data_IF_744587970574
#
_entry.id   IF_744587970574
#
_cell.length_a   1.000
_cell.length_b   1.000
_cell.length_c   1.000
_cell.angle_alpha   90.00
_cell.angle_beta   90.00
_cell.angle_gamma   90.00
#
_symmetry.space_group_name_H-M   'P 1'
#
loop_
_entity.id
_entity.type
_entity.pdbx_description
1 polymer ?
#
# COMPACT_ATOMS: atom_id res chain seq x y z
N UNK A 1 -25.00 6.65 -17.62
CA UNK A 1 -23.46 7.44 -17.02
C UNK A 1 -23.81 7.46 -15.49
N UNK A 2 -22.53 6.89 -14.52
CA UNK A 2 -22.63 6.46 -13.70
C UNK A 2 -22.31 8.27 -13.04
N UNK A 3 -22.87 8.74 -12.19
CA UNK A 3 -23.12 9.69 -11.17
C UNK A 3 -20.88 10.20 -11.12
N UNK A 4 -20.71 11.26 -11.83
CA UNK A 4 -19.46 11.56 -11.38
C UNK A 4 -19.58 12.12 -10.05
N UNK A 5 -18.99 11.28 -8.84
CA UNK A 5 -18.62 11.59 -7.70
C UNK A 5 -17.74 13.27 -7.38
N UNK A 6 -19.34 13.70 -7.26
CA UNK A 6 -19.02 15.26 -7.08
C UNK A 6 -17.85 15.31 -5.29
N UNK A 7 -16.79 15.89 -6.58
CA UNK A 7 -16.04 16.26 -4.77
C UNK A 7 -16.79 16.86 -3.39
N UNK A 8 -16.95 15.91 -2.56
CA UNK A 8 -17.53 16.30 -1.54
C UNK A 8 -17.26 17.52 -1.20
N UNK A 9 -17.85 19.08 -1.04
CA UNK A 9 -17.54 20.04 -0.82
C UNK A 9 -17.21 20.49 0.49
N UNK A 10 -17.12 19.79 1.20
CA UNK A 10 -16.23 19.94 2.65
C UNK A 10 -14.87 20.58 2.59
N UNK A 11 -14.40 20.09 1.71
CA UNK A 11 -12.77 20.28 1.12
C UNK A 11 -12.71 21.83 0.91
N UNK A 12 -13.44 22.18 0.28
CA UNK A 12 -13.37 23.80 -0.82
C UNK A 12 -13.74 24.53 0.47
N UNK A 13 -14.72 24.35 1.00
CA UNK A 13 -15.88 25.38 2.59
C UNK A 13 -14.43 25.21 3.41
N UNK A 14 -13.49 24.07 4.15
CA UNK A 14 -13.05 24.42 4.88
C UNK A 14 -11.75 25.57 4.59
N UNK A 15 -11.34 25.35 3.13
CA UNK A 15 -10.31 26.02 2.78
C UNK A 15 -10.36 27.75 2.72
N UNK A 16 -12.03 27.43 2.15
CA UNK A 16 -12.32 28.73 1.83
C UNK A 16 -12.18 29.30 3.53
N UNK A 17 -12.69 28.51 4.35
CA UNK A 17 -12.62 29.21 5.83
C UNK A 17 -11.31 29.80 6.27
N UNK A 18 -10.59 28.78 6.00
CA UNK A 18 -9.26 29.06 6.01
C UNK A 18 -8.49 30.62 5.72
N UNK A 19 -8.89 30.65 4.49
CA UNK A 19 -8.67 31.74 3.29
C UNK A 19 -9.05 32.80 4.20
N UNK A 20 -10.70 32.89 4.59
CA UNK A 20 -11.30 33.86 5.21
C UNK A 20 -10.67 34.50 6.68
N UNK A 21 -10.02 32.98 7.06
CA UNK A 21 -9.40 33.57 8.78
C UNK A 21 -8.41 34.77 8.08
N UNK A 22 -7.18 34.21 6.87
CA UNK A 22 -5.95 34.52 6.62
C UNK A 22 -6.88 35.90 6.01
N UNK A 23 -7.40 36.56 5.73
CA UNK A 23 -7.70 37.74 5.21
C UNK A 23 -7.80 38.42 6.32
N UNK A 24 -8.76 38.09 7.36
CA UNK A 24 -9.72 38.67 8.46
C UNK A 24 -8.14 39.14 9.55
N UNK A 25 -6.90 38.11 9.57
CA UNK A 25 -5.61 38.55 9.98
C UNK A 25 -4.95 39.66 9.11
N UNK A 26 -5.17 39.70 8.18
CA UNK A 26 -4.23 40.91 7.10
C UNK A 26 -5.06 41.88 7.84
N UNK A 27 -6.08 42.04 7.41
CA UNK A 27 -7.44 43.28 7.41
C UNK A 27 -6.65 43.78 9.32
N UNK A 28 -6.14 43.08 9.76
CA UNK A 28 -6.17 43.14 11.50
C UNK A 28 -4.56 43.87 11.81
N UNK A 29 -4.23 42.98 10.85
CA UNK A 29 -2.40 43.61 10.75
C UNK A 29 -2.18 44.64 10.12
N UNK A 30 -2.55 44.95 9.51
CA UNK A 30 -2.40 46.37 8.57
C UNK A 30 -3.40 47.27 9.34
N UNK A 31 -4.18 47.18 10.25
CA UNK A 31 -4.21 48.59 11.28
C UNK A 31 -3.77 48.71 12.37
N UNK A 32 -2.41 47.77 12.76
CA UNK A 32 -1.39 48.00 13.54
C UNK A 32 -0.74 48.58 13.53
N UNK A 33 -0.09 50.07 14.29
CA UNK A 33 1.42 50.59 14.24
C UNK A 33 2.26 50.13 13.83
N UNK A 34 2.51 48.50 13.68
CA UNK A 34 3.51 48.41 12.47
C UNK A 34 2.93 47.17 11.69
N UNK A 35 2.35 47.58 11.02
CA UNK A 35 1.55 46.44 9.75
C UNK A 35 1.93 45.27 9.28
N UNK A 36 3.77 45.28 9.07
CA UNK A 36 4.45 44.17 8.41
C UNK A 36 4.50 43.46 9.69
N UNK A 37 5.25 43.56 11.17
CA UNK A 37 5.83 43.11 12.34
C UNK A 37 4.21 42.24 12.11
N UNK A 38 2.90 42.93 12.67
CA UNK A 38 1.85 42.05 13.30
C UNK A 38 1.32 41.22 12.14
N UNK A 39 1.42 41.17 10.84
CA UNK A 39 1.16 40.46 9.62
C UNK A 39 1.89 38.97 10.17
N UNK A 40 3.13 39.36 9.81
CA UNK A 40 4.33 38.42 9.76
C UNK A 40 4.30 37.34 11.13
N UNK A 41 4.21 38.11 12.43
CA UNK A 41 3.83 37.37 13.70
C UNK A 41 2.86 36.68 13.57
N UNK A 42 1.22 37.16 13.16
CA UNK A 42 -0.07 36.72 13.23
C UNK A 42 0.19 35.67 11.97
N UNK A 43 0.69 35.64 10.84
CA UNK A 43 1.03 34.57 10.16
C UNK A 43 1.69 33.31 10.50
N UNK A 44 2.89 33.08 11.17
CA UNK A 44 2.93 32.71 12.34
C UNK A 44 3.03 31.73 13.12
N UNK A 45 1.95 32.44 13.77
CA UNK A 45 0.66 32.09 14.68
C UNK A 45 0.01 31.23 13.55
N UNK A 46 -0.26 31.67 13.19
CA UNK A 46 -1.80 30.96 12.03
C UNK A 46 -1.22 29.57 11.74
N UNK A 47 0.07 29.71 11.26
CA UNK A 47 1.09 28.31 10.30
C UNK A 47 1.36 27.65 11.65
N UNK A 48 1.82 27.66 12.59
CA UNK A 48 1.77 27.53 13.51
C UNK A 48 0.36 26.07 14.28
N UNK A 49 -0.37 26.80 14.03
CA UNK A 49 -1.72 26.48 14.23
C UNK A 49 -1.90 25.45 13.36
N UNK A 50 -2.26 26.09 12.10
CA UNK A 50 -2.31 25.20 10.88
C UNK A 50 -1.41 23.90 10.98
N UNK A 51 -0.42 23.96 11.10
CA UNK A 51 1.20 22.42 11.18
C UNK A 51 0.27 21.66 12.32
N UNK A 52 0.05 22.08 13.67
CA UNK A 52 -0.37 21.53 14.11
C UNK A 52 -2.19 20.91 14.57
N UNK A 53 -2.94 21.40 13.84
CA UNK A 53 -4.16 21.00 13.69
C UNK A 53 -4.41 20.10 12.57
N UNK A 54 -3.28 20.18 11.42
CA UNK A 54 -3.34 19.64 10.38
C UNK A 54 -2.95 17.73 11.19
N UNK A 55 -1.58 18.14 11.74
CA UNK A 55 -0.80 17.17 12.28
C UNK A 55 -1.77 15.77 13.11
N UNK A 56 -2.54 16.64 14.07
CA UNK A 56 -3.27 16.44 14.76
C UNK A 56 -4.48 15.52 14.46
N UNK A 57 -4.76 16.29 13.03
CA UNK A 57 -6.29 16.14 12.36
C UNK A 57 -5.89 14.45 11.28
N UNK A 58 -4.44 14.26 10.93
CA UNK A 58 -4.06 13.33 10.26
C UNK A 58 -4.07 11.87 11.07
N UNK A 59 -3.31 12.84 12.86
CA UNK A 59 -3.19 11.13 13.11
C UNK A 59 -5.08 10.74 13.64
N UNK A 60 -5.92 11.45 13.88
CA UNK A 60 -7.27 11.22 14.16
C UNK A 60 -7.65 10.53 12.99
N UNK A 61 -7.23 11.07 11.94
CA UNK A 61 -8.03 10.49 10.58
C UNK A 61 -7.52 9.04 9.87
N UNK A 62 -6.57 8.13 10.89
CA UNK A 62 -5.84 7.50 10.52
C UNK A 62 -7.13 5.94 10.24
N UNK A 63 -7.35 5.37 8.99
CA UNK A 63 -8.46 4.32 9.22
C UNK A 63 -7.77 3.18 9.80
N UNK A 64 -9.07 2.48 10.80
CA UNK A 64 -8.36 1.60 11.71
C UNK A 64 -8.73 0.41 10.61
N UNK A 65 -7.41 -0.37 10.27
CA UNK A 65 -8.12 -1.98 9.88
C UNK A 65 -8.96 -2.69 10.99
N UNK A 66 -9.93 -3.27 10.36
CA UNK A 66 -10.56 -4.00 11.28
C UNK A 66 -9.76 -5.18 11.18
N UNK A 67 -9.31 -5.73 12.11
CA UNK A 67 -8.43 -7.20 12.56
C UNK A 67 -9.99 -7.96 12.68
N UNK A 68 -10.07 -8.74 11.91
CA UNK A 68 -10.94 -9.89 12.12
C UNK A 68 -9.72 -10.82 13.10
N UNK A 69 -9.98 -10.42 14.21
CA UNK A 69 -9.34 -11.67 15.15
C UNK A 69 -9.07 -13.13 14.43
N UNK A 70 -8.65 -13.96 14.29
CA UNK A 70 -8.61 -15.35 14.05
C UNK A 70 -9.22 -16.20 14.90
N UNK A 71 -10.58 -16.37 14.69
CA UNK A 71 -11.64 -17.18 15.33
C UNK A 71 -10.67 -18.54 15.35
N UNK A 72 -10.14 -18.86 16.28
CA UNK A 72 -9.78 -19.93 16.88
C UNK A 72 -10.82 -20.84 17.11
N UNK A 73 -11.17 -21.75 15.90
CA UNK A 73 -12.12 -22.59 16.26
C UNK A 73 -13.07 -23.39 14.63
N UNK A 74 -12.22 -24.08 13.82
CA UNK A 74 -13.43 -24.62 13.33
C UNK A 74 -13.26 -25.14 12.01
N UNK A 75 -12.25 -26.12 11.40
CA UNK A 75 -12.24 -26.78 9.80
C UNK A 75 -11.63 -26.35 8.61
N UNK A 76 -11.05 -26.81 7.80
CA UNK A 76 -10.70 -25.89 6.74
C UNK A 76 -11.30 -26.54 5.38
N UNK A 77 -12.07 -25.03 5.39
CA UNK A 77 -12.80 -25.35 4.08
C UNK A 77 -12.56 -23.54 3.42
N UNK A 78 -12.28 -23.76 2.11
CA UNK A 78 -11.75 -22.84 1.17
C UNK A 78 -11.64 -21.90 0.81
N UNK A 79 -10.47 -21.98 0.27
CA UNK A 79 -9.60 -20.15 0.40
C UNK A 79 -10.62 -19.73 -0.46
N UNK A 80 -11.58 -18.67 -0.31
CA UNK A 80 -12.40 -17.59 -0.95
C UNK A 80 -11.42 -16.65 -0.81
N UNK A 81 -11.07 -15.87 -2.02
CA UNK A 81 -10.33 -14.89 -1.94
C UNK A 81 -10.96 -13.79 -1.13
N UNK A 82 -10.57 -13.49 0.49
CA UNK A 82 -10.90 -12.33 0.80
C UNK A 82 -9.62 -11.26 0.25
N UNK A 83 -10.56 -10.41 -0.50
CA UNK A 83 -10.37 -9.43 -0.68
C UNK A 83 -9.55 -8.66 0.29
N UNK A 84 -8.50 -8.65 0.01
CA UNK A 84 -7.40 -8.10 0.90
C UNK A 84 -7.31 -6.91 0.75
N UNK A 85 -8.30 -6.47 1.82
CA UNK A 85 -9.20 -4.94 2.23
C UNK A 85 -8.14 -4.32 3.24
N UNK A 86 -7.24 -3.60 2.86
CA UNK A 86 -6.33 -2.68 3.70
C UNK A 86 -5.56 -3.23 4.21
N UNK A 87 -4.09 -3.28 3.36
CA UNK A 87 -2.49 -3.66 3.70
C UNK A 87 -2.16 -2.04 3.91
N UNK A 88 -3.13 -1.16 4.64
CA UNK A 88 -2.76 -0.05 5.04
C UNK A 88 -1.43 -0.62 6.04
N UNK A 89 -0.45 0.46 5.79
CA UNK A 89 1.21 0.27 6.81
C UNK A 89 0.43 0.48 8.19
N UNK A 90 0.49 -0.77 9.15
CA UNK A 90 -0.12 -0.92 10.24
C UNK A 90 0.72 -0.02 11.07
N UNK A 91 2.20 0.24 10.97
CA UNK A 91 2.97 1.08 11.73
C UNK A 91 2.83 2.16 11.97
N UNK A 92 2.44 2.86 10.93
CA UNK A 92 1.20 4.39 11.14
C UNK A 92 -0.07 4.08 12.06
N UNK A 93 -0.61 3.33 11.93
CA UNK A 93 -1.96 2.76 12.55
C UNK A 93 -1.88 2.63 13.68
N UNK A 94 -0.76 1.73 14.26
CA UNK A 94 -0.50 1.50 15.36
C UNK A 94 0.11 2.57 16.27
N UNK A 95 0.67 3.49 15.74
CA UNK A 95 1.66 4.42 16.20
C UNK A 95 0.77 5.79 16.36
N UNK A 96 -0.21 5.74 15.38
CA UNK A 96 -1.46 6.54 15.93
C UNK A 96 -2.55 6.55 16.79
N UNK A 97 -2.63 4.77 17.12
CA UNK A 97 -3.16 4.57 17.73
C UNK A 97 -2.68 4.83 19.62
N UNK A 98 -1.63 4.12 19.64
CA UNK A 98 -1.12 4.70 20.78
C UNK A 98 -0.82 6.33 21.38
N UNK A 99 -0.51 6.96 20.24
CA UNK A 99 -0.23 8.57 20.63
C UNK A 99 -1.54 9.37 20.62
N UNK A 100 -2.81 8.94 20.37
CA UNK A 100 -4.11 9.58 20.46
C UNK A 100 -4.75 8.99 21.54
N UNK A 101 -4.41 8.23 21.94
CA UNK A 101 -4.48 7.84 23.24
C UNK A 101 -4.00 7.94 24.55
N UNK A 102 -2.63 8.61 24.21
CA UNK A 102 -1.80 9.41 25.07
C UNK A 102 -2.59 10.49 25.23
N UNK A 103 -3.16 11.20 23.90
CA UNK A 103 -3.11 12.57 23.94
C UNK A 103 -4.49 13.06 24.43
N UNK A 104 -5.03 12.12 24.23
CA UNK A 104 -6.53 12.42 25.18
C UNK A 104 -6.78 12.17 26.39
N UNK A 105 -5.75 10.89 27.02
CA UNK A 105 -5.81 10.18 28.05
C UNK A 105 -4.73 11.69 28.86
N UNK A 106 -4.12 12.81 28.88
CA UNK A 106 -3.29 13.45 29.27
C UNK A 106 -4.19 14.66 29.19
N UNK A 107 -4.65 14.80 27.89
CA UNK A 107 -5.78 15.77 27.74
C UNK A 107 -7.18 15.69 29.03
N UNK A 108 -7.61 14.59 29.15
CA UNK A 108 -8.45 14.18 30.10
C UNK A 108 -8.01 14.94 31.68
N UNK A 109 -7.08 14.25 32.15
CA UNK A 109 -5.83 14.60 33.28
C UNK A 109 -5.56 16.14 33.48
N UNK A 110 -5.28 17.20 32.45
CA UNK A 110 -4.64 18.08 32.18
C UNK A 110 -5.95 19.04 32.15
N UNK A 111 -7.09 18.44 32.06
CA UNK A 111 -8.48 19.61 31.46
C UNK A 111 -8.61 21.14 32.52
N UNK A 112 -8.16 21.31 33.39
CA UNK A 112 -8.45 22.02 34.05
C UNK A 112 -7.43 23.13 34.36
N UNK A 113 -6.30 22.57 33.62
CA UNK A 113 -5.05 24.09 33.32
C UNK A 113 -4.54 24.88 32.58
N UNK A 114 -5.70 23.64 31.31
CA UNK A 114 -5.38 23.87 29.97
C UNK A 114 -5.63 25.69 29.70
N UNK A 115 -6.76 26.03 30.13
CA UNK A 115 -7.14 27.50 29.65
C UNK A 115 -6.36 28.64 30.28
N UNK A 116 -5.64 28.22 31.91
CA UNK A 116 -4.86 29.13 32.31
C UNK A 116 -3.13 29.04 31.67
N UNK A 117 -2.93 27.87 31.29
CA UNK A 117 -1.53 27.46 30.31
C UNK A 117 -1.45 27.97 28.76
N UNK A 118 -2.92 28.29 28.77
CA UNK A 118 -2.96 28.69 26.90
C UNK A 118 -2.90 30.50 26.84
N UNK A 119 -3.80 30.73 28.31
CA UNK A 119 -3.93 32.44 28.33
C UNK A 119 -2.11 32.55 28.40
N UNK A 120 -1.33 32.08 29.37
CA UNK A 120 0.28 32.35 29.58
C UNK A 120 0.56 32.61 28.50
N UNK A 121 0.28 31.19 27.85
CA UNK A 121 0.83 31.19 25.92
C UNK A 121 0.68 32.47 25.20
N UNK A 122 -0.56 32.73 25.09
CA UNK A 122 -0.97 33.97 24.49
C UNK A 122 -0.86 35.25 24.76
N UNK A 123 -0.33 35.34 26.01
CA UNK A 123 0.44 36.72 26.75
C UNK A 123 1.57 37.03 26.03
N UNK A 124 2.17 35.79 26.44
CA UNK A 124 3.66 35.79 25.92
C UNK A 124 3.44 35.85 24.25
N UNK A 125 2.98 35.36 23.42
CA UNK A 125 3.26 35.41 22.25
C UNK A 125 2.74 36.59 21.74
N UNK A 126 2.34 37.17 22.46
CA UNK A 126 1.00 39.12 22.62
C UNK A 126 2.40 40.04 22.64
N UNK A 127 3.31 39.75 23.19
CA UNK A 127 4.75 40.38 23.23
C UNK A 127 5.58 40.53 21.99
N UNK A 128 5.41 39.83 20.85
CA UNK A 128 5.95 39.66 20.07
C UNK A 128 5.48 40.71 18.53
N UNK A 129 4.49 40.93 19.16
CA UNK A 129 3.64 42.58 18.11
C UNK A 129 4.20 43.48 18.86
N UNK A 130 4.97 44.05 19.51
CA UNK A 130 6.01 44.76 20.00
C UNK A 130 5.24 46.08 20.76
N UNK A 131 5.69 47.48 21.10
CA UNK A 131 4.97 48.18 21.54
C UNK A 131 3.47 48.03 22.04
N UNK A 132 2.74 47.76 20.96
CA UNK A 132 1.14 47.63 21.16
C UNK A 132 0.86 46.20 21.17
N UNK A 133 1.08 45.63 22.34
CA UNK A 133 0.57 44.27 22.52
C UNK A 133 -0.52 43.77 22.33
N UNK A 134 -0.69 42.71 21.64
CA UNK A 134 -2.14 42.55 21.11
C UNK A 134 -2.78 41.40 22.46
N UNK A 135 -3.88 41.70 22.57
CA UNK A 135 -4.87 41.07 23.56
C UNK A 135 -4.69 39.72 23.46
N UNK A 136 -4.40 38.62 24.77
CA UNK A 136 -4.29 37.32 24.70
C UNK A 136 -5.55 36.72 23.90
N UNK A 137 -6.65 37.58 24.19
CA UNK A 137 -7.44 36.57 23.77
C UNK A 137 -8.12 36.29 21.90
N UNK A 138 -7.59 37.71 21.14
CA UNK A 138 -7.14 37.72 20.10
C UNK A 138 -6.18 36.85 19.33
N UNK A 139 -5.20 36.27 20.24
CA UNK A 139 -4.39 35.56 19.60
C UNK A 139 -4.44 33.82 20.18
N UNK A 140 -5.62 33.81 21.29
CA UNK A 140 -6.49 32.18 20.94
C UNK A 140 -7.36 32.43 20.18
N UNK A 141 -8.10 33.43 19.59
CA UNK A 141 -8.87 33.23 18.76
C UNK A 141 -8.58 33.04 17.30
N UNK A 142 -7.53 33.28 17.18
CA UNK A 142 -6.52 33.22 15.87
C UNK A 142 -5.90 31.71 16.07
N UNK A 143 -5.76 31.24 16.90
CA UNK A 143 -4.72 29.86 17.54
C UNK A 143 -5.82 28.38 16.88
N UNK A 144 -7.02 29.22 17.93
CA UNK A 144 -7.95 27.74 17.66
C UNK A 144 -9.11 28.09 16.78
N UNK A 145 -9.07 29.14 15.78
CA UNK A 145 -9.80 28.74 14.36
C UNK A 145 -9.16 28.26 13.96
N UNK A 146 -7.45 28.52 13.54
CA UNK A 146 -6.29 28.44 12.39
C UNK A 146 -6.83 26.49 13.09
N UNK A 147 -6.41 26.05 14.62
CA UNK A 147 -6.14 24.92 14.43
C UNK A 147 -7.85 23.90 14.42
N UNK A 148 -8.45 24.44 14.79
CA UNK A 148 -9.24 23.77 14.54
C UNK A 148 -9.82 23.47 13.39
N UNK A 149 -10.11 24.21 12.12
CA UNK A 149 -10.46 24.27 10.63
C UNK A 149 -9.46 23.44 9.83
N UNK A 150 -8.33 23.35 10.51
CA UNK A 150 -6.87 22.66 9.66
C UNK A 150 -7.33 21.24 10.52
N UNK A 151 -7.66 21.20 12.13
CA UNK A 151 -7.46 20.19 12.43
C UNK A 151 -8.68 19.35 11.34
N UNK A 152 -9.86 19.75 11.32
CA UNK A 152 -11.36 19.17 10.39
C UNK A 152 -10.37 18.72 9.20
N UNK A 153 -9.76 19.71 8.38
CA UNK A 153 -9.13 19.11 7.17
C UNK A 153 -8.32 18.33 6.97
N UNK A 154 -7.58 18.14 8.27
CA UNK A 154 -6.41 17.07 8.08
C UNK A 154 -7.35 15.40 8.33
N UNK A 155 -8.33 15.79 9.36
CA UNK A 155 -8.96 14.53 9.57
C UNK A 155 -9.39 14.07 8.52
N UNK A 156 -10.71 15.04 8.01
CA UNK A 156 -11.44 14.32 7.17
C UNK A 156 -10.99 13.89 5.77
N UNK A 157 -9.65 14.69 5.43
CA UNK A 157 -8.65 14.42 4.59
C UNK A 157 -8.03 13.12 4.25
N UNK A 158 -7.37 13.11 5.49
CA UNK A 158 -6.51 11.67 5.65
C UNK A 158 -7.72 10.48 5.93
N UNK A 159 -9.39 10.27 6.83
CA UNK A 159 -10.26 9.74 6.61
C UNK A 159 -10.71 9.29 5.15
N UNK A 160 -10.84 9.91 4.07
CA UNK A 160 -11.46 9.86 3.00
C UNK A 160 -10.23 9.66 1.43
N UNK A 161 -9.80 10.48 2.29
CA UNK A 161 -8.35 9.91 0.74
C UNK A 161 -7.12 9.15 1.04
N UNK A 162 -6.57 9.03 2.28
CA UNK A 162 -5.37 8.07 2.41
C UNK A 162 -5.94 6.84 1.94
N UNK A 163 -7.07 6.24 2.40
CA UNK A 163 -7.67 4.52 2.28
C UNK A 163 -7.45 4.72 0.70
N UNK A 164 -8.61 5.50 0.11
CA UNK A 164 -8.54 5.36 -1.14
C UNK A 164 -7.76 5.69 -2.05
N UNK A 165 -6.70 6.48 -2.12
CA UNK A 165 -5.15 6.39 -2.62
C UNK A 165 -4.49 5.36 -2.74
N UNK A 166 -3.59 4.78 -1.39
CA UNK A 166 -3.61 3.69 -1.31
C UNK A 166 -4.19 2.38 -1.72
N UNK A 167 -5.92 2.51 -2.13
CA UNK A 167 -6.15 1.03 -2.11
C UNK A 167 -6.31 1.22 -4.21
N UNK A 168 -6.03 2.42 -4.49
CA UNK A 168 -5.96 2.62 -6.07
C UNK A 168 -4.72 2.30 -6.56
N UNK A 169 -3.95 2.78 -5.65
CA UNK A 169 -2.67 2.49 -5.90
C UNK A 169 -2.29 0.68 -6.28
N UNK A 170 -2.57 0.39 -4.94
CA UNK A 170 -2.15 -1.17 -4.80
C UNK A 170 -3.38 -1.86 -5.89
N UNK A 171 -4.72 -1.43 -5.99
CA UNK A 171 -5.49 -2.00 -7.20
C UNK A 171 -4.52 -1.91 -8.76
N UNK A 172 -4.33 -0.77 -8.95
CA UNK A 172 -3.31 -0.43 -10.15
C UNK A 172 -2.16 -0.99 -10.31
N UNK A 173 -1.41 -1.62 -9.08
CA UNK A 173 -0.36 -2.34 -9.27
C UNK A 173 -0.71 -3.97 -9.74
N UNK A 174 -1.55 -4.45 -8.80
CA UNK A 174 -2.28 -5.90 -9.18
C UNK A 174 -2.74 -6.55 -10.73
N UNK A 175 -3.35 -4.51 -11.59
CA UNK A 175 -3.46 -4.67 -12.75
C UNK A 175 -2.36 -4.78 -13.84
N UNK A 176 -1.16 -4.64 -13.48
CA UNK A 176 0.33 -4.68 -14.23
C UNK A 176 0.44 -6.55 -14.32
N UNK A 177 1.24 -6.82 -15.73
CA UNK A 177 1.59 -8.10 -15.63
C UNK A 177 3.00 -8.49 -14.24
N UNK A 178 3.24 -7.77 -14.28
CA UNK A 178 4.56 -7.98 -12.85
C UNK A 178 4.15 -8.35 -11.67
N UNK A 179 3.24 -8.23 -11.32
CA UNK A 179 1.99 -8.67 -10.23
C UNK A 179 2.15 -9.83 -10.28
N UNK A 180 1.70 -10.72 -11.56
CA UNK A 180 1.65 -11.71 -11.92
C UNK A 180 2.60 -12.31 -12.06
N UNK A 181 3.59 -12.11 -12.41
CA UNK A 181 5.09 -12.74 -12.72
C UNK A 181 5.38 -13.42 -11.27
N UNK A 182 5.61 -11.86 -10.25
CA UNK A 182 5.46 -12.15 -9.21
C UNK A 182 5.07 -13.43 -8.36
N UNK A 183 3.96 -13.39 -8.44
CA UNK A 183 2.89 -14.20 -7.96
C UNK A 183 3.16 -15.75 -8.32
N UNK A 184 3.09 -15.93 -9.56
CA UNK A 184 3.64 -17.37 -10.25
C UNK A 184 5.02 -18.03 -9.69
N UNK A 185 5.76 -17.00 -9.94
CA UNK A 185 7.42 -17.20 -8.97
C UNK A 185 7.49 -17.36 -7.95
N UNK A 186 6.38 -16.71 -6.90
CA UNK A 186 6.50 -17.08 -5.48
C UNK A 186 5.64 -18.16 -5.40
N UNK A 187 4.82 -18.61 -5.73
CA UNK A 187 4.35 -20.25 -5.65
C UNK A 187 4.52 -21.34 -6.00
N UNK A 188 5.90 -21.34 -7.00
CA UNK A 188 6.80 -22.21 -7.36
C UNK A 188 7.65 -22.65 -6.07
N UNK A 189 7.88 -21.88 -5.02
CA UNK A 189 8.54 -22.10 -3.97
C UNK A 189 8.07 -22.71 -2.28
N UNK A 190 6.60 -22.51 -3.02
CA UNK A 190 5.07 -23.46 -2.11
C UNK A 190 5.66 -24.71 -1.88
N UNK A 191 5.06 -25.32 -0.62
CA UNK A 191 4.74 -26.85 -0.87
C UNK A 191 3.78 -27.48 -2.11
N UNK A 192 4.42 -28.31 -2.19
CA UNK A 192 4.00 -29.25 -3.25
C UNK A 192 2.58 -29.96 -2.68
N UNK A 193 1.72 -30.49 -4.02
CA UNK A 193 1.12 -29.66 -4.89
C UNK A 193 0.85 -28.50 -5.06
N UNK A 194 0.05 -27.85 -3.82
CA UNK A 194 -0.59 -26.93 -3.85
C UNK A 194 0.39 -24.99 -4.50
N UNK A 195 1.93 -25.58 -4.45
CA UNK A 195 2.39 -23.95 -5.03
C UNK A 195 2.45 -24.44 -6.40
N UNK A 196 2.91 -25.21 -6.88
CA UNK A 196 2.62 -25.56 -8.84
C UNK A 196 1.32 -25.64 -9.28
N UNK A 197 0.55 -26.02 -8.64
CA UNK A 197 -1.05 -26.10 -8.71
C UNK A 197 -1.50 -24.51 -8.97
N UNK A 198 -1.07 -23.32 -7.89
CA UNK A 198 -1.19 -22.34 -8.03
C UNK A 198 -0.44 -21.44 -8.83
N UNK A 199 0.99 -21.85 -9.27
CA UNK A 199 1.69 -21.12 -10.23
C UNK A 199 0.86 -20.97 -11.72
N UNK A 200 0.33 -22.53 -11.93
CA UNK A 200 -0.48 -23.00 -13.69
C UNK A 200 -1.58 -21.81 -13.46
N UNK A 201 -2.25 -21.73 -12.19
CA UNK A 201 -3.64 -21.23 -12.53
C UNK A 201 -3.69 -19.75 -12.48
N UNK A 202 -1.73 -19.19 -12.07
CA UNK A 202 -1.77 -17.42 -12.29
C UNK A 202 -1.31 -17.38 -13.34
N UNK A 203 -0.57 -18.16 -14.07
CA UNK A 203 0.03 -18.01 -15.55
C UNK A 203 -0.86 -18.46 -16.55
N UNK A 204 -2.01 -19.42 -16.29
CA UNK A 204 -3.50 -19.60 -17.20
C UNK A 204 -4.21 -17.76 -17.22
N UNK A 205 -4.49 -17.31 -16.02
CA UNK A 205 -5.42 -16.20 -15.80
C UNK A 205 -4.14 -14.64 -16.68
N UNK A 206 -2.72 -15.07 -16.68
CA UNK A 206 -1.80 -14.17 -16.90
C UNK A 206 -1.99 -13.83 -18.88
N UNK A 207 -1.97 -15.06 -19.32
CA UNK A 207 -2.03 -15.71 -20.78
C UNK A 207 -3.26 -15.32 -21.18
N UNK A 208 -4.21 -15.53 -20.23
CA UNK A 208 -5.88 -14.97 -20.80
C UNK A 208 -5.82 -13.09 -20.54
N UNK A 209 -5.27 -12.39 -19.80
CA UNK A 209 -5.40 -11.20 -19.96
C UNK A 209 -4.40 -10.65 -20.72
N UNK A 210 -3.24 -11.07 -20.96
CA UNK A 210 -2.25 -10.45 -21.48
C UNK A 210 -1.35 -10.81 -22.56
N UNK A 211 -1.63 -12.03 -22.74
CA UNK A 211 -1.53 -12.64 -24.32
C UNK A 211 -1.09 -13.61 -23.94
N UNK A 212 -0.49 -15.03 -24.68
CA UNK A 212 0.84 -15.78 -24.48
C UNK A 212 1.99 -15.48 -24.80
N UNK A 213 2.15 -14.34 -25.85
CA UNK A 213 3.48 -14.01 -26.04
C UNK A 213 3.94 -13.13 -25.02
N UNK A 214 3.52 -11.99 -24.45
CA UNK A 214 3.61 -10.89 -23.41
C UNK A 214 4.70 -11.45 -22.53
N UNK A 215 4.96 -12.53 -21.79
CA UNK A 215 6.41 -12.65 -21.51
C UNK A 215 6.91 -14.34 -21.03
N UNK A 216 8.32 -14.38 -21.72
CA UNK A 216 9.07 -15.23 -21.65
C UNK A 216 9.43 -15.82 -20.51
N UNK A 217 9.18 -14.93 -19.63
CA UNK A 217 9.26 -15.98 -17.56
C UNK A 217 8.32 -16.32 -17.78
N UNK A 218 6.88 -16.23 -18.15
CA UNK A 218 5.18 -16.54 -17.48
C UNK A 218 5.70 -18.10 -17.88
N UNK A 219 5.68 -18.23 -19.17
CA UNK A 219 6.69 -19.35 -19.99
C UNK A 219 7.74 -20.30 -19.42
N UNK A 220 8.62 -19.50 -19.14
CA UNK A 220 9.93 -20.15 -18.17
C UNK A 220 9.06 -20.91 -16.85
N UNK A 221 8.61 -20.44 -16.49
CA UNK A 221 7.53 -20.51 -15.07
C UNK A 221 6.51 -21.82 -15.16
N UNK A 222 6.13 -21.98 -16.08
CA UNK A 222 5.05 -22.48 -16.73
C UNK A 222 5.58 -24.15 -16.81
N UNK A 223 6.91 -24.07 -17.65
CA UNK A 223 7.79 -25.33 -17.62
C UNK A 223 8.02 -25.55 -16.16
N UNK A 224 8.69 -24.64 -15.12
CA UNK A 224 9.22 -25.22 -14.21
C UNK A 224 7.72 -26.10 -13.34
N UNK A 225 6.54 -25.37 -13.62
CA UNK A 225 5.41 -26.08 -12.61
C UNK A 225 4.97 -27.17 -13.46
N UNK A 226 5.07 -27.42 -14.79
CA UNK A 226 4.89 -28.12 -15.33
C UNK A 226 6.19 -29.38 -15.07
N UNK A 227 7.19 -28.94 -14.71
CA UNK A 227 8.83 -29.50 -14.21
C UNK A 227 8.13 -30.18 -12.69
N UNK A 228 7.81 -29.51 -11.58
CA UNK A 228 7.84 -29.42 -10.45
C UNK A 228 5.89 -30.87 -10.48
N UNK A 229 5.41 -30.86 -11.32
CA UNK A 229 4.42 -31.59 -11.51
C UNK A 229 4.45 -33.15 -11.54
N UNK A 230 5.45 -32.95 -12.95
CA UNK A 230 5.60 -34.12 -13.36
C UNK A 230 6.49 -35.22 -12.41
N UNK A 231 7.66 -34.27 -11.47
CA UNK A 231 7.94 -34.91 -10.53
C UNK A 231 7.46 -35.44 -9.43
N UNK A 232 6.33 -34.91 -9.32
CA UNK A 232 5.33 -35.24 -7.85
C UNK A 232 4.71 -36.33 -8.56
N UNK A 233 4.24 -36.68 -9.72
CA UNK A 233 3.51 -37.61 -9.87
C UNK A 233 4.37 -38.71 -10.12
N UNK A 234 4.94 -38.44 -10.72
CA UNK A 234 6.56 -39.09 -11.22
C UNK A 234 6.53 -40.54 -9.81
N UNK A 235 6.70 -39.68 -8.70
CA UNK A 235 6.91 -40.06 -6.66
C UNK A 235 5.31 -40.79 -6.57
N UNK A 236 4.33 -40.90 -7.23
CA UNK A 236 3.26 -41.10 -6.74
C UNK A 236 3.25 -42.86 -6.28
N UNK A 237 2.59 -42.97 -5.14
CA UNK A 237 2.19 -44.58 -5.02
C UNK A 237 1.74 -45.55 -6.23
N UNK A 238 1.01 -44.93 -6.86
CA UNK A 238 -0.18 -45.08 -8.10
C UNK A 238 0.27 -44.53 -9.35
N UNK A 239 0.84 -44.75 -10.18
CA UNK A 239 1.44 -43.91 -11.37
C UNK A 239 0.40 -43.65 -12.56
N UNK A 240 0.18 -42.21 -12.60
CA UNK A 240 -0.53 -42.12 -13.63
C UNK A 240 -0.08 -41.42 -15.10
N UNK A 241 0.29 -42.54 -15.78
CA UNK A 241 1.23 -41.83 -17.42
C UNK A 241 0.34 -41.47 -18.22
N UNK A 242 -0.80 -40.70 -18.08
CA UNK A 242 -1.80 -40.31 -19.16
C UNK A 242 -1.30 -38.93 -17.78
N UNK A 243 -1.22 -38.59 -17.14
CA UNK A 243 -1.32 -37.69 -16.00
C UNK A 243 0.18 -37.08 -16.62
N UNK A 244 1.18 -37.62 -16.46
CA UNK A 244 2.69 -37.80 -16.29
C UNK A 244 3.01 -37.34 -17.80
N UNK A 245 2.72 -37.91 -18.58
CA UNK A 245 2.68 -37.29 -19.99
C UNK A 245 2.04 -36.04 -20.31
N UNK A 246 1.08 -35.66 -20.03
CA UNK A 246 0.91 -34.56 -20.22
C UNK A 246 1.38 -33.64 -19.40
N UNK A 247 1.87 -33.79 -17.95
CA UNK A 247 2.48 -32.59 -17.58
C UNK A 247 3.61 -32.45 -18.11
N UNK A 248 4.65 -33.28 -18.70
CA UNK A 248 5.67 -34.16 -19.63
C UNK A 248 5.73 -32.64 -20.81
N UNK A 249 4.57 -33.13 -21.56
CA UNK A 249 4.16 -32.43 -22.82
C UNK A 249 4.02 -30.80 -22.66
N UNK A 250 2.99 -30.70 -21.76
CA UNK A 250 3.02 -29.23 -21.18
C UNK A 250 4.30 -28.22 -20.93
N UNK A 251 5.28 -29.07 -20.21
CA UNK A 251 6.64 -28.76 -19.88
C UNK A 251 7.42 -28.26 -21.07
N UNK A 252 7.20 -29.53 -21.93
CA UNK A 252 8.18 -29.18 -23.41
C UNK A 252 7.64 -27.95 -23.94
N UNK A 253 6.28 -27.80 -24.29
CA UNK A 253 5.52 -26.75 -24.67
C UNK A 253 5.58 -25.31 -24.69
N UNK A 254 6.28 -25.06 -22.81
CA UNK A 254 6.33 -24.23 -22.41
C UNK A 254 7.95 -24.13 -22.68
N UNK A 255 8.79 -24.55 -22.61
CA UNK A 255 10.32 -24.11 -23.17
C UNK A 255 10.33 -23.88 -24.29
N UNK A 256 9.80 -23.91 -25.54
CA UNK A 256 9.64 -24.32 -26.55
C UNK A 256 8.45 -23.03 -26.60
N UNK A 257 7.64 -22.29 -26.26
CA UNK A 257 7.46 -20.98 -25.90
C UNK A 257 7.72 -19.96 -25.71
N UNK A 258 9.41 -19.94 -24.65
CA UNK A 258 9.81 -19.09 -23.64
C UNK A 258 10.94 -18.82 -25.23
N UNK A 259 11.52 -20.11 -25.82
CA UNK A 259 11.94 -19.84 -26.80
C UNK A 259 12.25 -19.08 -27.98
N UNK A 260 10.83 -19.06 -28.61
CA UNK A 260 10.34 -18.72 -29.55
C UNK A 260 10.04 -16.62 -29.04
N UNK A 261 9.59 -17.11 -27.86
CA UNK A 261 9.27 -15.21 -27.50
C UNK A 261 10.76 -14.68 -27.56
N UNK A 262 11.64 -15.24 -26.55
CA UNK A 262 13.09 -14.97 -26.53
C UNK A 262 14.14 -16.10 -26.99
N UNK A 263 14.85 -16.20 -28.01
CA UNK A 263 15.74 -17.28 -27.81
C UNK A 263 17.09 -17.49 -26.63
N UNK A 264 17.40 -16.01 -26.30
CA UNK A 264 18.19 -16.09 -24.98
C UNK A 264 17.61 -16.76 -23.62
N UNK A 265 16.70 -16.68 -23.68
CA UNK A 265 16.24 -17.61 -22.72
C UNK A 265 17.01 -19.02 -22.56
N UNK A 266 17.38 -19.98 -23.75
CA UNK A 266 17.83 -20.90 -24.01
C UNK A 266 19.09 -21.36 -22.59
N UNK A 267 20.07 -20.09 -22.36
CA UNK A 267 20.67 -19.80 -21.36
C UNK A 267 20.15 -20.35 -19.87
N UNK A 268 19.28 -19.29 -19.64
CA UNK A 268 18.60 -19.74 -18.34
C UNK A 268 17.77 -20.96 -18.35
N UNK A 269 17.05 -21.26 -19.45
CA UNK A 269 16.31 -22.72 -19.06
C UNK A 269 17.31 -23.99 -19.15
N UNK A 270 18.40 -23.53 -19.83
CA UNK A 270 19.68 -25.29 -19.59
C UNK A 270 19.98 -24.68 -18.10
N UNK A 271 20.45 -23.57 -17.46
CA UNK A 271 20.57 -23.53 -15.99
C UNK A 271 19.71 -24.82 -15.37
N UNK A 272 18.02 -24.44 -15.58
CA UNK A 272 17.19 -24.90 -14.56
C UNK A 272 17.04 -26.71 -15.09
N UNK A 273 17.63 -27.14 -16.18
CA UNK A 273 17.22 -28.37 -17.08
C UNK A 273 18.85 -29.45 -17.35
N UNK A 274 20.01 -29.03 -16.76
CA UNK A 274 21.43 -29.55 -17.16
C UNK A 274 21.82 -29.56 -14.94
N UNK A 275 21.69 -31.09 -14.96
CA UNK A 275 22.21 -31.26 -13.34
C UNK A 275 23.68 -30.81 -13.04
N UNK A 276 24.25 -30.45 -13.78
CA UNK A 276 25.90 -29.65 -13.62
C UNK A 276 25.64 -28.40 -13.38
N UNK A 277 24.45 -27.48 -14.26
CA UNK A 277 24.24 -26.18 -13.84
C UNK A 277 23.46 -25.73 -12.62
N UNK A 278 22.35 -26.85 -12.60
CA UNK A 278 21.06 -26.40 -12.14
C UNK A 278 21.64 -26.29 -10.07
N UNK A 279 21.04 -25.27 -9.57
CA UNK A 279 21.02 -25.16 -7.98
C UNK A 279 19.69 -26.43 -7.95
N UNK A 280 20.34 -26.65 -6.20
CA UNK A 280 19.27 -27.36 -5.50
C UNK A 280 17.89 -26.60 -5.53
N UNK A 281 17.24 -25.83 -5.11
CA UNK A 281 16.30 -24.80 -5.75
C UNK A 281 15.63 -24.74 -6.47
N UNK A 282 16.21 -24.57 -8.10
CA UNK A 282 16.21 -23.98 -9.23
C UNK A 282 16.40 -25.48 -10.24
N UNK A 283 15.97 -26.80 -10.02
CA UNK A 283 16.27 -28.00 -10.69
C UNK A 283 15.08 -28.63 -11.15
N UNK A 284 13.80 -28.02 -10.78
CA UNK A 284 12.92 -28.29 -11.85
C UNK A 284 12.52 -28.78 -13.08
N UNK A 285 13.88 -28.51 -14.25
CA UNK A 285 13.59 -29.10 -15.40
C UNK A 285 14.39 -30.64 -15.06
N UNK A 286 15.10 -30.59 -14.29
CA UNK A 286 16.64 -31.95 -14.10
C UNK A 286 16.05 -33.02 -14.64
N UNK A 287 14.52 -33.26 -14.10
CA UNK A 287 13.55 -34.50 -14.22
C UNK A 287 13.41 -34.79 -15.58
N UNK A 288 13.88 -34.10 -16.80
CA UNK A 288 13.43 -34.31 -18.01
C UNK A 288 14.92 -34.09 -18.59
N UNK A 289 16.12 -34.52 -17.71
CA UNK A 289 17.48 -34.00 -18.52
C UNK A 289 17.98 -35.86 -19.40
N UNK A 290 16.97 -36.84 -19.19
CA UNK A 290 17.31 -37.92 -19.88
C UNK A 290 16.30 -38.24 -21.28
N UNK A 291 15.62 -36.72 -21.35
CA UNK A 291 14.49 -36.67 -22.43
C UNK A 291 15.09 -36.15 -23.81
N UNK A 292 15.13 -37.13 -25.41
CA UNK A 292 15.71 -36.27 -26.42
C UNK A 292 15.21 -35.22 -26.86
N UNK A 293 13.62 -34.89 -26.44
CA UNK A 293 13.35 -33.64 -27.04
C UNK A 293 13.84 -32.29 -26.48
N UNK A 294 13.74 -32.53 -24.79
CA UNK A 294 14.64 -30.76 -24.24
C UNK A 294 15.84 -31.39 -24.40
N UNK A 295 16.62 -32.50 -24.84
CA UNK A 295 18.55 -32.28 -24.85
C UNK A 295 18.46 -31.92 -26.19
N UNK A 296 17.52 -31.69 -27.45
CA UNK A 296 17.57 -31.31 -28.64
C UNK A 296 17.58 -29.72 -28.25
N UNK A 297 16.22 -29.26 -27.76
CA UNK A 297 16.49 -27.83 -27.40
C UNK A 297 16.97 -26.95 -26.58
N UNK A 298 17.61 -28.33 -25.37
CA UNK A 298 18.42 -27.22 -24.54
C UNK A 298 19.82 -27.60 -23.88
N UNK A 299 20.10 -28.75 -25.21
CA UNK A 299 21.79 -29.16 -25.37
C UNK A 299 22.70 -27.90 -25.29
#
# INVERSE_FOLDING_TARGET
>A
MAPTRDELPWGKELMIALGLGIIIVLIYGGFHQNPWQAIAVALVIAGAAIAAGMFVGFLFGIPRSLQKEPQTGGAPNKVQGSNGQYAVNTNLEQISDWLTKIIVGVGLVQLNELPHKARIAADYLGTSFGASAVPGSIILSITFYFAVFSFLLGYLWTRLHLASEFSKAEREAREKPEYFEGLIHAFLYQPKPGGFERALEKAEEYNDRFGPTSSERVWEYLACAYGQQYDYLSRAPKLDDTALKLARDKALEAVQHALQINSEMKTVLKGLWDPQQAKPSEDDLVVFFGDDEFKKLLG
#
